data_IF_147648588723
#
_entry.id   IF_147648588723
#
_cell.length_a   1.000
_cell.length_b   1.000
_cell.length_c   1.000
_cell.angle_alpha   90.00
_cell.angle_beta   90.00
_cell.angle_gamma   90.00
#
_symmetry.space_group_name_H-M   'P 1'
#
loop_
_entity.id
_entity.type
_entity.pdbx_description
1 polymer ?
#
# COMPACT_ATOMS: atom_id res chain seq x y z
N UNK A 1 -6.59 -18.12 12.92
CA UNK A 1 -6.55 -16.58 13.64
C UNK A 1 -6.90 -15.60 12.38
N UNK A 2 -6.02 -15.72 11.28
CA UNK A 2 -6.06 -15.09 9.68
C UNK A 2 -8.11 -14.44 9.82
N UNK A 3 -8.37 -15.12 9.78
CA UNK A 3 -9.91 -15.00 9.68
C UNK A 3 -10.66 -13.62 10.25
N UNK A 4 -10.69 -13.51 11.63
CA UNK A 4 -10.90 -12.53 12.48
C UNK A 4 -10.43 -11.29 12.07
N UNK A 5 -9.62 -10.93 12.09
CA UNK A 5 -8.60 -10.03 11.60
C UNK A 5 -9.09 -9.05 10.40
N UNK A 6 -9.42 -9.77 9.33
CA UNK A 6 -9.38 -9.57 8.02
C UNK A 6 -10.64 -9.32 8.37
N UNK A 7 -11.59 -9.58 9.44
CA UNK A 7 -13.28 -9.20 9.83
C UNK A 7 -13.45 -7.54 9.94
N UNK A 8 -12.14 -7.16 10.78
CA UNK A 8 -12.15 -6.06 11.58
C UNK A 8 -11.95 -4.92 10.31
N UNK A 9 -10.98 -5.21 9.43
CA UNK A 9 -10.64 -4.53 8.10
C UNK A 9 -11.78 -4.09 7.12
N UNK A 10 -12.75 -5.45 7.02
CA UNK A 10 -13.96 -5.14 6.37
C UNK A 10 -14.76 -4.44 6.41
N UNK A 11 -14.78 -4.43 8.02
CA UNK A 11 -15.98 -3.90 8.98
C UNK A 11 -15.93 -2.53 8.72
N UNK A 12 -14.83 -2.04 9.38
CA UNK A 12 -14.26 -0.56 9.21
C UNK A 12 -14.67 -0.01 7.91
N UNK A 13 -14.18 -0.56 6.55
CA UNK A 13 -14.38 -0.29 5.09
C UNK A 13 -15.92 0.24 4.84
N UNK A 14 -16.96 -0.88 5.83
CA UNK A 14 -18.27 -0.27 5.57
C UNK A 14 -18.82 0.45 6.45
N UNK A 15 -17.92 1.33 7.88
CA UNK A 15 -18.89 1.98 8.24
C UNK A 15 -18.50 3.41 7.96
N UNK A 16 -18.30 4.12 6.69
CA UNK A 16 -17.87 4.97 6.24
C UNK A 16 -19.09 5.22 5.07
N UNK A 17 -19.92 4.65 4.56
CA UNK A 17 -20.94 4.42 3.68
C UNK A 17 -22.76 3.83 3.87
N UNK A 18 -22.99 4.25 5.56
CA UNK A 18 -24.24 3.65 4.90
C UNK A 18 -25.27 5.25 4.49
N UNK A 19 -26.00 4.66 3.72
CA UNK A 19 -27.17 5.45 2.96
C UNK A 19 -27.74 4.09 2.50
N UNK A 20 -28.96 3.84 3.48
CA UNK A 20 -30.09 2.62 3.25
C UNK A 20 -30.73 3.29 1.65
N UNK A 21 -30.55 2.23 0.67
CA UNK A 21 -31.21 1.96 -0.38
C UNK A 21 -31.65 0.41 0.28
N UNK A 22 -33.10 0.19 0.08
CA UNK A 22 -33.40 -1.31 -0.13
C UNK A 22 -32.96 -1.95 -1.34
N UNK A 23 -31.74 -2.21 -1.56
CA UNK A 23 -31.60 -3.05 -2.57
C UNK A 23 -31.76 -4.71 -2.75
N UNK A 24 -32.33 -5.35 -3.76
CA UNK A 24 -32.00 -6.53 -4.21
C UNK A 24 -30.49 -6.91 -3.48
N UNK A 25 -30.63 -8.31 -3.72
CA UNK A 25 -28.91 -9.09 -2.72
C UNK A 25 -27.97 -8.95 -4.50
N UNK A 26 -27.20 -8.19 -4.56
CA UNK A 26 -26.36 -7.83 -5.31
C UNK A 26 -25.43 -9.14 -5.77
N UNK A 27 -25.74 -10.13 -7.26
CA UNK A 27 -24.72 -11.22 -7.46
C UNK A 27 -22.97 -10.60 -6.75
N UNK A 28 -21.76 -11.31 -6.40
CA UNK A 28 -20.59 -10.99 -6.80
C UNK A 28 -20.43 -10.68 -8.39
N UNK A 29 -19.77 -9.13 -8.66
CA UNK A 29 -19.23 -8.68 -9.65
C UNK A 29 -18.67 -9.89 -10.40
N UNK A 30 -18.08 -10.85 -9.85
CA UNK A 30 -16.81 -11.68 -10.67
C UNK A 30 -17.11 -13.06 -9.69
N UNK A 31 -17.13 -13.92 -11.25
CA UNK A 31 -17.77 -15.36 -10.47
C UNK A 31 -16.79 -16.15 -10.46
N UNK A 32 -15.37 -15.34 -10.35
CA UNK A 32 -14.14 -16.85 -9.67
C UNK A 32 -13.41 -15.41 -9.11
N UNK A 33 -12.46 -16.21 -8.48
CA UNK A 33 -10.95 -15.53 -8.16
C UNK A 33 -10.52 -14.74 -9.47
N UNK A 34 -10.04 -16.36 -10.35
CA UNK A 34 -9.46 -15.35 -11.51
C UNK A 34 -9.79 -14.49 -12.36
N UNK A 35 -10.77 -14.15 -12.43
CA UNK A 35 -11.69 -13.47 -13.04
C UNK A 35 -11.62 -12.16 -12.53
N UNK A 36 -11.42 -11.98 -11.08
CA UNK A 36 -10.78 -10.83 -10.05
C UNK A 36 -9.82 -10.81 -10.67
N UNK A 37 -8.71 -11.43 -10.96
CA UNK A 37 -7.18 -11.47 -10.79
C UNK A 37 -6.76 -10.85 -11.95
N UNK A 38 -7.46 -11.31 -13.36
CA UNK A 38 -7.14 -10.78 -14.71
C UNK A 38 -7.57 -9.33 -15.06
N UNK A 39 -8.68 -9.19 -14.12
CA UNK A 39 -8.61 -7.22 -14.05
C UNK A 39 -7.89 -7.32 -12.92
N UNK A 40 -7.36 -7.30 -12.15
CA UNK A 40 -6.21 -6.82 -11.05
C UNK A 40 -4.72 -6.70 -12.07
N UNK A 41 -4.50 -7.43 -13.09
CA UNK A 41 -3.29 -7.77 -13.43
C UNK A 41 -3.36 -6.82 -15.21
N UNK A 42 -4.71 -6.46 -15.50
CA UNK A 42 -5.08 -5.76 -16.73
C UNK A 42 -4.55 -4.32 -16.20
N UNK A 43 -5.15 -3.65 -14.88
CA UNK A 43 -4.90 -2.72 -14.60
C UNK A 43 -3.26 -2.15 -13.99
N UNK A 44 -2.51 -2.91 -13.95
CA UNK A 44 -1.16 -3.21 -13.21
C UNK A 44 -0.11 -3.69 -13.88
N UNK A 45 -0.15 -3.60 -15.16
CA UNK A 45 1.05 -3.81 -16.33
C UNK A 45 2.13 -3.71 -15.74
N UNK A 46 3.62 -4.60 -15.84
CA UNK A 46 4.78 -4.48 -15.42
C UNK A 46 5.26 -4.34 -13.94
N UNK A 47 4.03 -5.40 -13.34
CA UNK A 47 4.29 -4.92 -11.62
C UNK A 47 3.76 -6.30 -10.87
N UNK A 48 4.61 -7.47 -11.27
CA UNK A 48 4.84 -8.76 -10.92
C UNK A 48 4.98 -8.85 -9.27
N UNK A 49 5.51 -8.33 -8.77
CA UNK A 49 5.71 -8.46 -7.18
C UNK A 49 4.03 -7.76 -6.74
N UNK A 50 3.40 -7.18 -7.20
CA UNK A 50 2.35 -6.40 -7.05
C UNK A 50 1.12 -7.82 -7.01
N UNK A 51 1.20 -7.89 -8.20
CA UNK A 51 0.65 -9.21 -8.49
C UNK A 51 0.17 -10.51 -8.23
N UNK A 52 1.83 -10.57 -7.39
CA UNK A 52 1.82 -12.24 -6.77
C UNK A 52 1.12 -12.16 -5.36
N UNK A 53 1.36 -10.79 -4.52
CA UNK A 53 1.25 -10.95 -3.19
C UNK A 53 -0.54 -10.69 -3.33
N UNK A 54 -0.94 -9.81 -4.30
CA UNK A 54 -2.46 -9.75 -4.53
C UNK A 54 -2.95 -11.35 -4.69
N UNK A 55 -2.53 -11.95 -6.13
CA UNK A 55 -2.74 -13.40 -6.02
C UNK A 55 -2.84 -14.37 -4.44
N UNK A 56 -1.77 -14.26 -3.90
CA UNK A 56 -2.12 -15.02 -2.73
C UNK A 56 -3.37 -14.65 -1.77
N UNK A 57 -2.68 -13.24 -1.32
CA UNK A 57 -3.85 -12.85 -0.77
C UNK A 57 -5.23 -13.44 -1.01
N UNK A 58 -5.40 -13.16 -1.86
CA UNK A 58 -7.31 -13.30 -2.39
C UNK A 58 -7.76 -14.26 -3.08
N UNK A 59 -6.25 -15.29 -3.33
CA UNK A 59 -6.43 -16.94 -2.98
C UNK A 59 -6.89 -17.47 -1.82
N UNK A 60 -6.81 -17.01 -1.00
CA UNK A 60 -6.79 -17.08 0.87
C UNK A 60 -8.10 -16.53 1.19
N UNK A 61 -8.07 -15.67 0.84
CA UNK A 61 -9.60 -14.95 1.03
C UNK A 61 -10.43 -15.01 0.47
N UNK A 62 -10.85 -16.00 -0.95
CA UNK A 62 -11.74 -15.92 -1.79
C UNK A 62 -13.09 -17.45 -1.00
N UNK A 63 -12.48 -18.13 -0.65
CA UNK A 63 -13.85 -19.08 -0.04
C UNK A 63 -14.19 -18.62 1.22
N UNK A 64 -13.89 -17.20 2.07
CA UNK A 64 -14.39 -16.87 2.82
C UNK A 64 -15.31 -15.76 2.21
N UNK A 65 -14.79 -15.10 1.26
CA UNK A 65 -15.77 -14.20 0.26
C UNK A 65 -17.34 -15.07 -0.68
N UNK A 66 -16.91 -16.08 -1.14
CA UNK A 66 -17.94 -16.57 -1.31
C UNK A 66 -18.84 -17.18 -0.26
N UNK A 67 -18.83 -17.29 1.13
CA UNK A 67 -19.80 -17.67 1.82
C UNK A 67 -20.58 -16.55 2.63
N UNK A 68 -19.36 -15.33 2.09
CA UNK A 68 -20.48 -14.36 2.72
C UNK A 68 -20.25 -13.26 1.74
N UNK A 69 -20.91 -12.84 0.67
CA UNK A 69 -21.00 -12.47 -0.76
C UNK A 69 -21.73 -10.49 -0.23
N UNK A 70 -21.85 -10.63 0.95
CA UNK A 70 -21.91 -9.27 0.93
C UNK A 70 -20.72 -8.48 1.27
N UNK A 71 -19.37 -8.81 1.73
CA UNK A 71 -18.30 -8.28 1.61
C UNK A 71 -17.71 -7.99 0.13
N UNK A 72 -18.13 -8.75 -0.58
CA UNK A 72 -17.97 -7.81 -1.95
C UNK A 72 -18.59 -6.85 -2.78
N UNK A 73 -19.31 -6.67 -1.96
CA UNK A 73 -20.41 -5.52 -2.31
C UNK A 73 -19.86 -4.18 -2.32
N UNK A 74 -20.02 -3.04 -2.74
CA UNK A 74 -19.54 -1.97 -3.09
C UNK A 74 -18.11 -1.51 -3.06
N UNK A 75 -17.73 -2.63 -4.10
CA UNK A 75 -16.50 -2.40 -4.90
C UNK A 75 -15.22 -2.89 -3.05
N UNK A 76 -15.57 -3.54 -2.65
CA UNK A 76 -14.37 -3.86 -1.61
C UNK A 76 -13.34 -4.36 -2.12
N UNK A 77 -13.56 -5.51 -2.83
CA UNK A 77 -12.56 -6.50 -3.39
C UNK A 77 -11.46 -5.24 -4.43
N UNK A 78 -11.83 -3.95 -5.19
CA UNK A 78 -11.25 -3.44 -5.74
C UNK A 78 -10.59 -2.77 -4.79
N UNK A 79 -10.97 -2.18 -3.29
CA UNK A 79 -10.51 -1.48 -3.06
C UNK A 79 -9.58 -1.44 -1.78
N UNK A 80 -9.71 -3.31 -2.14
CA UNK A 80 -8.16 -3.74 -1.22
C UNK A 80 -7.59 -3.75 -1.90
N UNK A 81 -7.05 -4.43 -3.18
CA UNK A 81 -5.65 -3.85 -3.93
C UNK A 81 -5.64 -2.63 -4.47
N UNK A 82 -6.14 -1.35 -4.71
CA UNK A 82 -6.07 -0.13 -5.28
C UNK A 82 -5.66 0.98 -4.13
N UNK A 83 -4.44 1.26 -4.10
CA UNK A 83 -4.19 2.05 -3.08
C UNK A 83 -4.72 3.07 -3.24
N UNK A 84 -5.15 3.96 -2.10
CA UNK A 84 -6.05 5.24 -1.75
C UNK A 84 -5.07 6.84 -3.00
N UNK A 85 -3.91 6.38 -2.62
CA UNK A 85 -2.91 7.29 -3.32
C UNK A 85 -1.34 7.20 -3.42
N UNK A 86 -1.14 7.18 -4.30
CA UNK A 86 0.71 6.93 -4.98
C UNK A 86 0.86 8.55 -5.42
N UNK A 87 2.15 8.26 -4.19
CA UNK A 87 3.43 9.98 -4.53
C UNK A 87 4.00 9.19 -5.06
N UNK A 88 4.64 9.50 -6.38
CA UNK A 88 6.33 9.62 -6.58
C UNK A 88 6.77 10.51 -7.25
N UNK A 89 8.28 11.01 -6.95
CA UNK A 89 8.71 12.40 -6.91
C UNK A 89 10.05 12.22 -7.30
N UNK A 90 10.83 13.14 -7.99
CA UNK A 90 12.09 13.03 -7.95
C UNK A 90 13.18 13.66 -6.76
N UNK A 91 14.37 12.80 -6.45
CA UNK A 91 15.14 13.41 -5.18
C UNK A 91 16.38 13.46 -5.87
N UNK A 92 16.65 14.81 -5.87
CA UNK A 92 18.25 15.25 -6.59
C UNK A 92 19.20 15.70 -5.16
N UNK A 93 20.33 15.29 -5.13
CA UNK A 93 20.93 15.27 -4.43
C UNK A 93 22.95 15.41 -4.70
N UNK A 94 23.67 15.73 -3.81
CA UNK A 94 25.14 15.95 -4.50
C UNK A 94 26.12 15.02 -3.71
N UNK A 95 26.33 13.98 -4.31
CA UNK A 95 27.39 13.38 -3.90
C UNK A 95 28.76 13.81 -3.23
N UNK A 96 29.96 13.43 -2.86
CA UNK A 96 30.86 14.03 -2.02
C UNK A 96 32.35 14.54 -3.22
N UNK A 97 31.63 14.46 -4.73
CA UNK A 97 32.40 14.65 -5.38
C UNK A 97 31.91 15.78 -5.85
N UNK A 98 30.29 16.44 -5.75
CA UNK A 98 29.91 17.63 -6.43
C UNK A 98 29.00 17.28 -7.41
N UNK A 99 29.36 15.70 -8.19
CA UNK A 99 28.12 16.05 -9.23
C UNK A 99 26.61 15.33 -8.09
N UNK A 100 25.50 15.98 -9.05
CA UNK A 100 23.98 15.25 -9.11
C UNK A 100 23.99 14.73 -9.24
N UNK A 101 23.46 14.02 -8.45
CA UNK A 101 22.75 12.48 -8.46
C UNK A 101 21.20 12.87 -8.38
N UNK A 102 20.25 11.91 -8.90
CA UNK A 102 18.98 11.52 -8.88
C UNK A 102 17.96 10.33 -8.68
N UNK A 103 17.56 10.51 -7.93
CA UNK A 103 16.93 9.25 -7.34
C UNK A 103 15.09 9.25 -7.65
N UNK A 104 14.41 8.21 -7.27
CA UNK A 104 13.27 8.14 -7.68
C UNK A 104 13.05 8.13 -6.12
N UNK A 105 11.84 8.66 -5.61
CA UNK A 105 11.14 8.58 -4.03
C UNK A 105 9.89 8.18 -4.59
N UNK A 106 9.24 7.19 -3.27
CA UNK A 106 7.74 7.17 -3.71
C UNK A 106 7.39 7.05 -2.24
N UNK A 107 6.37 7.12 -2.05
CA UNK A 107 5.13 7.12 -1.12
C UNK A 107 3.96 6.46 -1.22
N UNK A 108 3.56 5.19 -1.04
CA UNK A 108 2.32 4.07 -0.91
C UNK A 108 1.54 4.87 -0.37
N UNK A 109 0.13 5.33 -0.26
CA UNK A 109 -0.78 5.44 1.09
C UNK A 109 -1.78 4.61 0.38
N UNK A 110 -1.66 3.41 1.07
CA UNK A 110 -2.68 2.48 0.57
C UNK A 110 -4.55 1.96 0.81
N UNK A 111 -4.14 2.50 2.13
CA UNK A 111 -5.42 2.41 2.74
C UNK A 111 -5.39 3.03 3.84
N UNK A 112 -6.40 4.18 4.32
CA UNK A 112 -6.58 4.59 5.43
C UNK A 112 -8.33 4.00 6.38
N UNK A 113 -8.83 3.05 6.08
CA UNK A 113 -9.83 2.87 6.49
C UNK A 113 -10.13 2.22 8.01
N UNK A 114 -8.74 2.16 8.61
CA UNK A 114 -8.67 1.82 9.70
C UNK A 114 -7.69 2.80 10.69
N UNK A 115 -7.31 3.61 10.31
CA UNK A 115 -6.53 4.44 10.89
C UNK A 115 -5.22 5.31 9.55
N UNK A 116 -4.69 6.34 10.46
CA UNK A 116 -3.53 7.06 9.26
C UNK A 116 -2.69 5.97 8.93
N UNK A 117 -2.59 6.11 7.32
CA UNK A 117 -1.27 5.38 6.91
C UNK A 117 -0.22 5.12 7.72
N UNK A 118 0.96 3.88 8.16
CA UNK A 118 1.45 3.51 9.19
C UNK A 118 2.18 2.24 8.00
N UNK A 119 3.61 2.95 8.10
CA UNK A 119 4.26 1.86 7.36
C UNK A 119 5.66 2.47 7.33
N UNK A 120 7.12 1.68 7.02
CA UNK A 120 8.50 2.06 6.95
C UNK A 120 9.03 2.29 5.51
N UNK A 121 9.92 2.88 5.43
CA UNK A 121 10.30 4.07 4.37
C UNK A 121 11.97 2.88 3.96
N UNK A 122 12.09 2.39 2.46
CA UNK A 122 13.52 1.03 2.30
C UNK A 122 13.50 2.10 1.45
N UNK A 123 15.22 1.81 1.56
CA UNK A 123 15.95 2.49 0.77
C UNK A 123 17.13 1.60 -0.08
N UNK A 124 16.49 0.86 -1.24
CA UNK A 124 17.57 -0.33 -1.69
C UNK A 124 17.55 -0.08 -3.13
N UNK A 125 18.45 -0.22 -4.21
CA UNK A 125 18.12 -0.22 -5.74
C UNK A 125 17.27 -1.31 -6.36
N UNK A 126 16.74 -2.05 -5.82
CA UNK A 126 15.54 -2.74 -6.19
C UNK A 126 14.56 -2.31 -5.81
N UNK A 127 14.11 -0.79 -5.01
CA UNK A 127 12.74 -0.32 -4.84
C UNK A 127 12.74 -0.17 -5.97
N UNK A 128 10.91 0.03 -6.57
CA UNK A 128 10.27 0.21 -7.73
C UNK A 128 8.68 0.27 -7.41
N UNK A 129 7.75 1.37 -8.02
CA UNK A 129 6.47 0.93 -7.90
C UNK A 129 5.77 -0.29 -7.20
N UNK A 130 6.26 -1.42 -8.36
CA UNK A 130 5.21 -2.73 -7.80
C UNK A 130 6.15 -3.24 -6.39
N UNK A 131 7.07 -3.26 -5.92
CA UNK A 131 7.55 -3.57 -4.47
C UNK A 131 7.42 -2.64 -3.82
N UNK A 132 6.92 -1.34 -3.93
CA UNK A 132 6.15 -0.72 -2.55
C UNK A 132 4.92 -0.97 -2.64
N UNK A 133 4.09 -1.02 -4.01
CA UNK A 133 2.86 -1.24 -3.84
C UNK A 133 2.41 -2.50 -3.08
N UNK A 134 3.22 -3.58 -3.70
CA UNK A 134 2.97 -4.63 -2.75
C UNK A 134 3.51 -4.90 -1.58
N UNK A 135 4.48 -4.14 -1.15
CA UNK A 135 4.59 -3.84 0.38
C UNK A 135 3.61 -3.28 0.90
N UNK A 136 3.34 -2.21 0.76
CA UNK A 136 2.06 -1.56 0.86
C UNK A 136 0.60 -1.91 0.99
N UNK A 137 0.39 -3.07 -0.19
CA UNK A 137 -0.59 -3.87 0.31
C UNK A 137 -0.53 -4.76 1.60
N UNK A 138 0.23 -5.41 1.89
CA UNK A 138 1.16 -6.10 3.01
C UNK A 138 0.69 -5.60 4.19
N UNK A 139 1.17 -4.33 4.16
CA UNK A 139 1.56 -3.28 5.43
C UNK A 139 0.03 -3.01 6.07
N UNK A 140 -1.16 -2.96 5.07
CA UNK A 140 -2.32 -2.95 5.59
C UNK A 140 -3.06 -4.11 5.95
N UNK A 141 -2.89 -5.60 6.00
CA UNK A 141 -3.21 -6.15 6.94
C UNK A 141 -2.50 -6.56 7.93
N UNK A 142 -0.92 -6.65 7.43
CA UNK A 142 -0.34 -6.90 9.21
C UNK A 142 -0.69 -5.54 10.00
N UNK A 143 -0.57 -4.22 9.82
CA UNK A 143 -1.37 -3.36 10.71
C UNK A 143 -2.92 -3.76 11.06
N UNK A 144 -3.66 -4.55 10.45
CA UNK A 144 -5.04 -4.78 10.87
C UNK A 144 -5.03 -6.48 12.30
N UNK A 145 -3.84 -6.82 11.81
CA UNK A 145 -3.38 -8.04 12.76
C UNK A 145 -3.39 -6.96 14.25
N UNK A 146 -2.71 -6.47 14.13
CA UNK A 146 -2.27 -5.68 15.64
C UNK A 146 -3.84 -5.09 16.56
N UNK A 147 -4.76 -4.94 15.86
CA UNK A 147 -5.83 -3.97 16.38
C UNK A 147 -5.74 -3.17 16.59
N UNK A 148 -4.89 -2.20 16.16
CA UNK A 148 -4.40 -0.72 16.33
C UNK A 148 -5.30 -0.14 15.51
N UNK A 149 -5.59 1.57 15.93
CA UNK A 149 -6.25 2.21 14.67
C UNK A 149 -4.93 2.53 13.44
N UNK A 150 -4.26 1.78 12.35
CA UNK A 150 -3.39 2.02 11.83
C UNK A 150 -3.58 1.61 10.66
N UNK A 151 -3.84 2.40 9.61
CA UNK A 151 -3.99 1.64 8.65
C UNK A 151 -2.82 1.29 7.34
N UNK A 152 -2.59 1.22 6.39
CA UNK A 152 -1.49 0.76 5.45
C UNK A 152 -0.94 1.88 4.45
N UNK A 153 0.53 1.99 4.62
CA UNK A 153 1.59 3.03 3.91
C UNK A 153 3.29 2.11 4.01
N UNK A 154 3.56 2.45 2.57
CA UNK A 154 4.82 1.96 3.05
C UNK A 154 5.37 3.29 1.59
N UNK A 155 6.82 3.64 1.58
CA UNK A 155 7.72 4.48 0.89
C UNK A 155 8.97 4.03 1.00
N UNK A 156 9.53 4.71 0.05
CA UNK A 156 11.25 4.21 -0.30
C UNK A 156 11.81 5.29 -1.26
N UNK A 157 12.70 4.61 -1.84
CA UNK A 157 13.72 5.07 -3.10
C UNK A 157 14.57 4.08 -3.31
N UNK A 158 14.75 4.21 -4.64
CA UNK A 158 16.02 3.23 -5.32
C UNK A 158 17.26 3.57 -4.72
N UNK A 159 17.37 4.45 -4.21
CA UNK A 159 18.68 4.90 -3.65
C UNK A 159 19.61 3.91 -2.75
N UNK A 160 20.89 3.50 -2.91
CA UNK A 160 21.65 2.75 -2.27
C UNK A 160 22.54 3.24 -1.17
N UNK A 161 22.28 3.42 0.05
CA UNK A 161 23.04 3.72 1.35
C UNK A 161 24.39 2.66 1.55
N UNK A 162 24.59 1.73 0.76
CA UNK A 162 25.77 1.11 0.44
C UNK A 162 27.14 1.90 0.37
N UNK A 163 28.26 1.53 0.95
CA UNK A 163 29.09 2.50 0.47
C UNK A 163 29.55 4.14 0.04
N UNK A 164 28.14 4.86 0.74
CA UNK A 164 27.40 6.23 0.68
C UNK A 164 28.65 6.08 2.47
N UNK A 165 28.88 7.94 2.07
CA UNK A 165 29.49 8.70 2.95
C UNK A 165 28.19 8.84 3.94
N UNK A 166 28.28 9.48 5.29
CA UNK A 166 27.13 9.73 6.11
C UNK A 166 27.10 11.17 5.74
N UNK A 167 27.62 11.74 4.89
CA UNK A 167 27.29 13.10 4.32
C UNK A 167 26.09 12.86 3.22
N UNK A 168 26.69 11.84 1.85
CA UNK A 168 25.99 11.95 1.26
C UNK A 168 24.67 10.99 1.49
N UNK A 169 24.51 10.55 2.57
CA UNK A 169 22.87 9.91 3.15
C UNK A 169 22.67 10.77 3.96
N UNK A 170 23.05 11.76 4.72
CA UNK A 170 22.41 13.10 5.02
C UNK A 170 21.78 13.67 4.23
N UNK A 171 22.41 14.27 2.60
CA UNK A 171 21.74 14.73 1.77
C UNK A 171 20.76 14.11 1.03
N UNK A 172 21.15 13.28 1.06
CA UNK A 172 19.93 12.29 0.07
C UNK A 172 18.62 12.37 1.06
N UNK A 173 18.51 12.09 2.90
CA UNK A 173 17.50 12.66 3.13
C UNK A 173 17.01 13.27 3.56
N UNK A 174 17.78 14.65 2.79
CA UNK A 174 17.00 15.95 3.58
C UNK A 174 16.68 16.27 2.01
N UNK A 175 16.60 15.69 0.84
CA UNK A 175 16.35 15.88 -0.48
C UNK A 175 14.97 14.98 -0.12
N UNK A 176 15.12 14.01 0.20
CA UNK A 176 13.84 12.88 -0.13
C UNK A 176 12.85 13.62 1.04
N UNK A 177 13.17 14.05 2.53
CA UNK A 177 12.03 14.42 3.33
C UNK A 177 11.57 15.88 2.74
N UNK A 178 12.26 16.55 2.10
CA UNK A 178 11.46 18.07 1.81
C UNK A 178 10.62 17.49 0.20
N UNK A 179 10.55 16.56 -0.17
CA UNK A 179 9.39 15.97 -1.09
C UNK A 179 8.41 15.81 -0.33
N UNK A 180 8.91 14.64 0.25
CA UNK A 180 7.81 13.95 1.35
C UNK A 180 7.13 14.75 2.40
N UNK A 181 7.56 15.64 3.13
CA UNK A 181 6.74 16.18 4.27
C UNK A 181 5.26 16.71 4.39
N UNK A 182 5.12 17.21 2.56
CA UNK A 182 4.14 17.56 2.25
C UNK A 182 2.42 16.19 2.38
N UNK A 183 3.03 14.98 2.50
CA UNK A 183 2.17 13.94 2.61
C UNK A 183 2.11 13.21 3.96
N UNK A 184 2.98 13.48 4.79
CA UNK A 184 2.84 13.26 6.07
C UNK A 184 2.34 13.95 7.41
N UNK A 185 2.15 13.06 8.20
CA UNK A 185 1.54 14.16 9.57
C UNK A 185 1.16 12.91 10.22
N UNK A 186 0.95 13.16 12.14
CA UNK A 186 0.63 12.52 12.64
C UNK A 186 -0.99 12.01 12.39
N UNK A 187 -1.45 12.50 11.73
CA UNK A 187 -3.24 12.16 11.70
C UNK A 187 -3.65 11.91 10.41
N UNK A 188 -2.49 12.05 9.35
CA UNK A 188 -2.85 11.52 8.05
C UNK A 188 -1.92 9.90 7.83
N UNK A 189 -0.28 10.43 7.76
CA UNK A 189 0.62 9.31 7.24
C UNK A 189 2.17 9.74 8.05
N UNK A 190 2.32 8.00 9.00
CA UNK A 190 3.04 8.37 10.13
C UNK A 190 4.40 6.95 9.12
N UNK A 191 5.27 7.42 8.36
CA UNK A 191 6.16 6.83 8.02
C UNK A 191 7.03 6.39 9.68
N UNK A 192 7.97 5.18 9.44
CA UNK A 192 8.89 4.76 10.25
C UNK A 192 10.14 3.86 9.55
N UNK A 193 10.86 3.41 10.40
CA UNK A 193 11.93 2.75 9.84
C UNK A 193 11.65 1.25 8.78
N UNK A 194 12.10 0.92 8.23
CA UNK A 194 12.06 -0.05 7.93
C UNK A 194 13.27 -1.10 8.51
N UNK A 195 13.23 -1.87 9.35
CA UNK A 195 14.20 -2.43 9.98
C UNK A 195 14.33 -4.42 9.00
#
# INVERSE_FOLDING_TARGET
>A
CMSACVFDIIRCCNAAFFVFLHRKPLSMKYDSVDSFLAQVAQRNPGQPEFLQAVTEVMESLWPFIEKHPRYAEHGLLERLVEPERVVMFRVSWVDDHGTVQVNRGYRIQHSMAIGPYKGGLRFHPSVNLSVLKFLGFEQTFKNALTTLPMGGGKGGSDFDPKAKSPGEVMRFCQAFVSELFRHVGADTDVPAGDI
#
